data_IF_084938278027
#
_entry.id   IF_084938278027
#
_cell.length_a   1.000
_cell.length_b   1.000
_cell.length_c   1.000
_cell.angle_alpha   90.00
_cell.angle_beta   90.00
_cell.angle_gamma   90.00
#
_symmetry.space_group_name_H-M   'P 1'
#
loop_
_entity.id
_entity.type
_entity.pdbx_description
1 polymer ?
#
# COMPACT_ATOMS: atom_id res chain seq x y z
N UNK A 1 7.42 -1.74 -11.38
CA UNK A 1 7.14 -0.69 -10.52
C UNK A 1 6.93 -1.38 -8.93
N UNK A 2 8.04 -0.84 -7.55
CA UNK A 2 7.64 -0.97 -6.65
C UNK A 2 6.99 -0.25 -5.66
N UNK A 3 5.64 -0.83 -5.08
CA UNK A 3 4.47 -0.15 -4.64
C UNK A 3 4.70 -1.07 -3.08
N UNK A 4 5.15 0.30 -1.76
CA UNK A 4 5.69 0.22 -0.45
C UNK A 4 4.56 0.57 0.82
N UNK A 5 3.76 -0.24 1.30
CA UNK A 5 2.63 -0.21 2.07
C UNK A 5 2.88 -0.60 3.47
N UNK A 6 3.82 0.75 4.48
CA UNK A 6 3.65 0.75 5.47
C UNK A 6 2.56 1.42 6.41
N UNK A 7 2.79 0.48 7.80
CA UNK A 7 1.53 1.20 8.87
C UNK A 7 2.43 1.81 10.11
N UNK A 8 1.57 2.45 11.16
CA UNK A 8 2.57 3.06 11.98
C UNK A 8 3.17 2.45 12.97
N UNK A 9 4.15 2.40 13.66
CA UNK A 9 4.75 1.47 14.83
C UNK A 9 3.83 1.42 15.88
N UNK A 10 3.05 0.26 15.91
CA UNK A 10 1.91 -0.09 16.82
C UNK A 10 1.80 -1.50 16.95
N UNK A 11 1.49 -2.17 17.82
CA UNK A 11 1.68 -3.49 18.40
C UNK A 11 0.69 -4.35 17.20
N UNK A 12 -0.50 -3.63 17.08
CA UNK A 12 -1.48 -3.75 16.53
C UNK A 12 -1.11 -3.74 14.75
N UNK A 13 -0.64 -3.05 14.80
CA UNK A 13 -0.40 -2.51 12.76
C UNK A 13 -0.05 -3.77 12.38
N UNK A 14 0.92 -4.55 13.04
CA UNK A 14 2.07 -5.93 12.44
C UNK A 14 0.70 -6.87 12.20
N UNK A 15 -0.03 -7.15 12.95
CA UNK A 15 -0.82 -8.28 13.13
C UNK A 15 -1.96 -7.85 11.47
N UNK A 16 -2.68 -6.75 12.16
CA UNK A 16 -2.78 -6.18 10.65
C UNK A 16 -2.34 -6.14 9.61
N UNK A 17 -1.40 -5.57 9.08
CA UNK A 17 -0.55 -5.46 8.01
C UNK A 17 -0.66 -7.08 7.71
N UNK A 18 -0.12 -7.84 8.74
CA UNK A 18 0.20 -9.42 7.74
C UNK A 18 -1.82 -9.84 7.42
N UNK A 19 -2.73 -9.10 8.40
CA UNK A 19 -4.01 -10.02 7.61
C UNK A 19 -4.28 -9.18 6.81
N UNK A 20 -4.01 -7.69 5.61
CA UNK A 20 -3.89 -7.38 4.93
C UNK A 20 -2.80 -8.23 3.99
N UNK A 21 -1.85 -8.39 4.11
CA UNK A 21 -1.34 -9.31 2.93
C UNK A 21 -1.37 -10.46 2.66
N UNK A 22 -2.53 -11.05 3.45
CA UNK A 22 -2.78 -12.12 3.58
C UNK A 22 -4.39 -12.15 2.39
N UNK A 23 -5.23 -10.95 2.50
CA UNK A 23 -5.98 -10.48 1.23
C UNK A 23 -5.52 -10.52 0.17
N UNK A 24 -4.65 -9.91 -0.45
CA UNK A 24 -3.84 -9.42 -1.55
C UNK A 24 -3.21 -10.68 -2.14
N UNK A 25 -3.07 -11.54 -1.15
CA UNK A 25 -2.10 -12.65 -1.72
C UNK A 25 -3.40 -13.65 -2.38
N UNK A 26 -4.91 -13.42 -2.23
CA UNK A 26 -5.41 -14.06 -2.36
C UNK A 26 -6.42 -14.33 -3.69
N UNK A 27 -5.53 -12.62 -4.07
CA UNK A 27 -6.24 -11.86 -5.20
C UNK A 27 -4.53 -12.86 -6.61
N UNK A 28 -5.82 -12.92 -7.75
CA UNK A 28 -5.07 -13.95 -8.19
C UNK A 28 -3.97 -13.07 -9.33
N UNK A 29 -4.12 -11.58 -9.81
CA UNK A 29 -3.75 -10.73 -10.14
C UNK A 29 -2.21 -10.27 -9.45
N UNK A 30 -2.76 -10.51 -7.95
CA UNK A 30 -1.45 -10.07 -6.75
C UNK A 30 -0.63 -10.92 -6.83
N UNK A 31 -1.16 -12.73 -6.72
CA UNK A 31 -0.62 -13.75 -6.17
C UNK A 31 0.66 -13.74 -6.73
N UNK A 32 1.60 -13.77 -5.26
CA UNK A 32 3.25 -13.92 -5.92
C UNK A 32 3.88 -12.75 -6.75
N UNK A 33 2.95 -11.57 -6.61
CA UNK A 33 3.87 -10.23 -6.17
C UNK A 33 3.98 -9.35 -5.32
N UNK A 34 3.09 -10.12 -3.79
CA UNK A 34 3.09 -9.41 -2.78
C UNK A 34 3.89 -10.14 -2.10
N UNK A 35 4.88 -9.01 -1.54
CA UNK A 35 6.25 -9.86 -0.33
C UNK A 35 6.11 -8.89 0.46
N UNK A 36 5.91 -9.54 2.32
CA UNK A 36 6.16 -9.02 3.15
C UNK A 36 7.50 -9.10 3.95
N UNK A 37 7.95 -7.50 3.75
CA UNK A 37 9.19 -6.88 4.27
C UNK A 37 9.00 -6.65 6.04
N UNK A 38 10.27 -6.86 6.70
CA UNK A 38 10.40 -5.89 8.24
C UNK A 38 10.97 -4.94 7.37
N UNK A 39 10.62 -3.81 7.90
CA UNK A 39 11.95 -1.92 7.52
C UNK A 39 12.42 -2.23 8.78
N UNK A 40 13.78 -2.12 8.49
CA UNK A 40 14.76 -1.77 9.92
C UNK A 40 14.35 -0.77 10.38
N UNK A 41 14.63 -0.56 11.71
CA UNK A 41 14.35 0.78 12.40
C UNK A 41 14.89 1.80 11.81
N UNK A 42 14.02 2.77 11.48
CA UNK A 42 14.73 4.41 11.54
C UNK A 42 15.16 4.57 12.38
N UNK A 43 16.79 5.20 12.45
CA UNK A 43 17.58 5.73 13.60
C UNK A 43 16.85 7.01 13.72
N UNK A 44 16.65 6.94 15.59
CA UNK A 44 15.84 7.64 16.12
C UNK A 44 14.57 7.46 16.98
N UNK A 45 13.91 6.53 16.52
CA UNK A 45 12.98 6.28 17.23
C UNK A 45 13.50 4.71 18.29
N UNK A 46 13.23 5.32 19.57
CA UNK A 46 13.49 4.77 20.75
C UNK A 46 12.03 4.04 21.17
N UNK A 47 11.44 2.83 20.26
CA UNK A 47 10.47 1.86 19.98
C UNK A 47 9.95 1.33 18.83
N UNK A 48 9.56 -0.23 19.40
CA UNK A 48 9.53 -1.75 18.49
C UNK A 48 9.68 -1.56 17.39
N UNK A 49 10.44 -2.60 16.80
CA UNK A 49 10.45 -2.43 15.67
C UNK A 49 9.92 -3.51 14.52
N UNK A 50 8.71 -2.90 14.45
CA UNK A 50 8.01 -3.67 13.45
C UNK A 50 7.18 -2.82 12.49
N UNK A 51 7.60 -1.90 11.32
CA UNK A 51 7.64 -1.65 10.11
C UNK A 51 6.87 -2.52 9.18
N UNK A 52 6.06 -3.53 9.18
CA UNK A 52 5.98 -4.38 8.41
C UNK A 52 5.29 -3.77 7.11
N UNK A 53 6.35 -4.12 5.63
CA UNK A 53 6.32 -3.24 5.00
C UNK A 53 5.69 -4.52 3.41
N UNK A 54 4.57 -4.14 3.16
CA UNK A 54 4.24 -4.74 1.71
C UNK A 54 4.67 -4.32 0.44
N UNK A 55 5.44 -4.88 0.29
CA UNK A 55 5.94 -5.24 -1.68
C UNK A 55 5.15 -5.61 -2.27
N UNK A 56 5.22 -5.09 -3.22
CA UNK A 56 3.98 -5.53 -4.15
C UNK A 56 4.35 -4.93 -5.65
N UNK A 57 5.37 -5.72 -6.48
CA UNK A 57 6.12 -5.48 -7.49
C UNK A 57 4.73 -5.69 -9.00
N UNK A 58 4.41 -4.62 -9.10
CA UNK A 58 2.93 -4.14 -10.07
C UNK A 58 3.67 -4.00 -11.30
N UNK A 59 2.92 -4.29 -12.54
CA UNK A 59 3.15 -3.77 -13.69
C UNK A 59 2.13 -2.98 -14.14
N UNK A 60 2.36 -1.68 -14.75
CA UNK A 60 1.20 -0.57 -14.68
C UNK A 60 -0.30 -0.63 -15.50
N UNK A 61 -0.09 -2.25 -16.43
CA UNK A 61 -0.99 -1.93 -16.68
C UNK A 61 -2.69 -2.56 -16.48
N UNK A 62 -2.64 -3.01 -14.73
CA UNK A 62 -3.67 -3.33 -14.67
C UNK A 62 -3.93 -4.27 -13.08
N UNK A 63 -2.79 -4.18 -12.02
CA UNK A 63 -2.19 -4.70 -11.11
C UNK A 63 -2.86 -3.71 -10.03
N UNK A 64 -2.32 -2.15 -10.11
CA UNK A 64 -2.64 -1.15 -9.34
C UNK A 64 -4.55 -0.51 -8.76
N UNK A 65 -4.84 -1.19 -9.94
CA UNK A 65 -6.33 -1.24 -9.56
C UNK A 65 -6.93 -2.06 -8.57
N UNK A 66 -6.59 -3.18 -8.87
CA UNK A 66 -6.81 -4.51 -8.31
C UNK A 66 -6.06 -4.22 -6.65
N UNK A 67 -4.99 -3.50 -6.26
CA UNK A 67 -4.23 -3.65 -5.04
C UNK A 67 -5.40 -2.17 -4.33
N UNK A 68 -5.54 -1.44 -4.74
CA UNK A 68 -6.29 -0.35 -4.30
C UNK A 68 -7.78 -0.53 -3.74
N UNK A 69 -8.56 -1.60 -4.68
CA UNK A 69 -9.90 -2.20 -4.47
C UNK A 69 -9.55 -3.44 -3.37
N UNK A 70 -8.66 -4.07 -3.61
CA UNK A 70 -8.57 -4.99 -2.83
C UNK A 70 -8.17 -4.22 -0.98
N UNK A 71 -7.50 -3.30 -1.14
CA UNK A 71 -6.95 -2.65 0.18
C UNK A 71 -7.84 -2.02 0.78
N UNK A 72 -9.04 -1.22 -0.01
CA UNK A 72 -10.42 -0.65 0.30
C UNK A 72 -11.46 -1.73 0.88
N UNK A 73 -11.26 -2.71 0.28
CA UNK A 73 -12.60 -4.05 0.65
C UNK A 73 -11.71 -4.45 2.51
N UNK A 74 -10.57 -4.67 2.10
CA UNK A 74 -9.87 -5.28 3.93
C UNK A 74 -10.31 -4.22 4.03
N UNK A 75 -9.53 -2.60 4.38
CA UNK A 75 -9.91 -1.66 5.30
C UNK A 75 -11.74 -1.64 5.67
N UNK A 76 -12.44 -2.20 4.65
CA UNK A 76 -13.87 -1.73 5.38
C UNK A 76 -14.27 -3.42 6.13
N UNK A 77 -13.73 -4.33 5.45
CA UNK A 77 -13.92 -5.87 6.68
C UNK A 77 -12.98 -5.49 7.94
N UNK A 78 -11.86 -4.35 7.90
CA UNK A 78 -10.97 -4.96 9.54
C UNK A 78 -11.90 -4.27 10.43
N UNK A 79 -11.86 -4.62 11.60
CA UNK A 79 -12.65 -3.96 12.67
C UNK A 79 -11.78 -2.64 13.08
N UNK A 80 -9.65 -2.45 13.17
CA UNK A 80 -9.29 -1.66 13.27
C UNK A 80 -9.16 -0.49 12.73
N UNK A 81 -9.24 0.73 12.80
CA UNK A 81 -9.11 2.31 12.56
C UNK A 81 -7.49 2.24 12.55
N UNK A 82 -6.96 2.22 11.38
CA UNK A 82 -5.34 2.75 11.79
C UNK A 82 -5.13 3.28 10.15
N UNK A 83 -4.12 4.03 10.22
CA UNK A 83 -3.51 4.86 8.73
C UNK A 83 -2.29 3.69 8.14
N UNK A 84 -2.69 3.66 6.62
CA UNK A 84 -1.83 3.07 5.80
C UNK A 84 -1.07 3.88 5.00
N UNK A 85 0.30 4.05 4.91
CA UNK A 85 1.06 4.74 3.58
C UNK A 85 1.36 3.89 2.85
N UNK A 86 1.16 4.49 1.51
CA UNK A 86 1.37 3.50 0.11
C UNK A 86 2.36 4.41 -0.94
N UNK A 87 3.18 4.33 -0.93
CA UNK A 87 4.07 4.80 -1.59
C UNK A 87 4.23 4.04 -2.74
N UNK A 88 4.49 5.15 -3.84
CA UNK A 88 4.73 4.52 -5.11
C UNK A 88 5.08 5.61 -6.06
N UNK A 89 6.86 4.55 -6.20
CA UNK A 89 7.93 5.65 -6.51
C UNK A 89 8.28 6.51 -5.59
N UNK A 90 7.62 7.81 -6.01
CA UNK A 90 8.23 9.29 -5.20
C UNK A 90 7.46 9.85 -4.37
N UNK A 91 6.10 8.85 -5.13
CA UNK A 91 4.35 9.30 -4.70
C UNK A 91 3.92 8.73 -3.13
N UNK A 92 4.03 9.28 -2.23
CA UNK A 92 3.10 8.91 -0.96
C UNK A 92 1.59 8.63 -0.65
N UNK A 93 1.02 8.12 -0.37
CA UNK A 93 -0.55 8.53 -0.83
C UNK A 93 -0.80 7.72 0.45
N UNK A 94 -1.56 8.34 1.66
CA UNK A 94 -1.92 8.16 3.11
C UNK A 94 -3.72 7.59 2.81
N UNK A 95 -3.31 6.42 3.72
CA UNK A 95 -4.76 5.83 3.47
C UNK A 95 -5.38 5.57 4.74
N UNK A 96 -6.45 6.30 5.44
CA UNK A 96 -6.90 6.43 6.46
C UNK A 96 -8.10 5.41 6.63
N UNK A 97 -7.94 4.53 7.00
CA UNK A 97 -9.35 3.32 7.46
C UNK A 97 -10.80 4.27 7.96
N UNK A 98 -10.64 4.96 8.64
CA UNK A 98 -11.56 6.02 9.36
C UNK A 98 -12.23 6.49 7.92
N UNK A 99 -11.57 7.50 7.33
CA UNK A 99 -11.89 7.80 6.20
C UNK A 99 -12.68 7.37 5.09
N UNK A 100 -12.36 6.03 4.80
CA UNK A 100 -13.04 4.73 3.83
C UNK A 100 -13.60 4.66 4.63
N UNK A 101 -14.03 4.36 5.68
CA UNK A 101 -15.42 3.80 5.88
C UNK A 101 -16.44 4.81 6.49
N UNK A 102 -15.90 5.83 6.59
CA UNK A 102 -16.94 7.42 6.37
C UNK A 102 -17.20 7.69 4.96
N UNK A 103 -16.61 7.31 4.07
CA UNK A 103 -16.37 7.94 2.97
C UNK A 103 -16.13 6.58 1.92
N UNK A 104 -16.73 6.02 1.13
CA UNK A 104 -16.91 5.28 0.45
C UNK A 104 -15.95 5.63 -0.91
N UNK A 105 -16.33 6.69 -1.17
CA UNK A 105 -15.37 7.59 -2.34
C UNK A 105 -14.54 7.54 -2.22
N UNK A 106 -13.55 7.59 -0.86
CA UNK A 106 -12.29 7.84 -0.56
C UNK A 106 -11.32 6.88 -1.44
N UNK A 107 -12.18 5.26 -1.83
CA UNK A 107 -11.01 4.51 -2.15
C UNK A 107 -11.01 4.94 -3.78
N UNK A 108 -12.03 5.53 -4.73
CA UNK A 108 -11.90 6.04 -6.16
C UNK A 108 -11.25 7.00 -6.52
N UNK A 109 -10.94 7.57 -4.89
CA UNK A 109 -9.79 9.06 -5.31
C UNK A 109 -8.31 8.63 -5.06
N UNK A 110 -8.08 7.54 -3.96
CA UNK A 110 -7.20 6.45 -3.82
C UNK A 110 -6.14 5.98 -5.32
N UNK A 111 -7.50 5.41 -5.85
CA UNK A 111 -7.28 4.86 -7.22
C UNK A 111 -7.23 5.63 -8.34
N UNK A 112 -7.49 6.91 -8.73
CA UNK A 112 -7.10 7.74 -9.55
C UNK A 112 -5.65 8.65 -9.16
N UNK A 113 -5.43 8.59 -8.00
CA UNK A 113 -3.88 9.32 -7.15
C UNK A 113 -3.02 8.13 -7.48
N UNK A 114 -3.36 6.81 -7.09
CA UNK A 114 -1.97 5.57 -7.26
C UNK A 114 -2.19 5.59 -9.29
N UNK A 115 -2.94 5.54 -9.78
CA UNK A 115 -2.82 5.40 -11.62
C UNK A 115 -2.25 6.52 -11.50
N UNK A 116 -2.91 7.49 -11.71
CA UNK A 116 -1.62 8.62 -11.89
C UNK A 116 -0.04 8.43 -11.58
N UNK A 117 -0.33 8.47 -10.62
CA UNK A 117 1.38 8.19 -9.99
C UNK A 117 2.16 7.26 -10.50
N UNK A 118 1.78 6.34 -11.16
CA UNK A 118 1.89 4.88 -11.48
C UNK A 118 2.45 5.41 -12.89
N UNK A 119 1.22 6.17 -13.57
CA UNK A 119 1.58 6.41 -15.06
C UNK A 119 2.95 7.66 -15.01
N UNK A 120 3.12 8.83 -14.00
CA UNK A 120 3.99 9.48 -13.99
C UNK A 120 5.38 8.97 -14.11
N UNK A 121 5.59 7.94 -13.14
CA UNK A 121 6.62 6.94 -13.00
C UNK A 121 7.02 6.18 -14.49
N UNK A 122 6.28 6.02 -15.50
CA UNK A 122 6.59 5.70 -16.28
C UNK A 122 6.88 6.56 -17.57
N UNK A 123 6.39 7.71 -17.34
CA UNK A 123 7.22 9.00 -18.43
C UNK A 123 8.30 9.23 -17.67
N UNK A 124 8.34 9.14 -16.39
CA UNK A 124 9.87 10.31 -15.79
C UNK A 124 11.07 8.75 -16.43
N UNK A 125 11.10 7.85 -15.78
CA UNK A 125 11.61 6.65 -16.00
C UNK A 125 12.22 5.94 -17.54
N UNK A 126 11.55 6.65 -18.62
CA UNK A 126 11.23 6.75 -20.04
C UNK A 126 11.94 7.93 -20.74
N UNK A 127 12.32 8.65 -20.41
CA UNK A 127 13.42 9.77 -20.69
C UNK A 127 14.76 10.31 -19.98
N UNK A 128 15.26 9.15 -19.09
CA UNK A 128 16.57 8.77 -18.77
C UNK A 128 17.37 8.02 -19.73
N UNK A 129 17.69 8.42 -20.75
CA UNK A 129 18.15 7.78 -21.53
C UNK A 129 18.24 8.81 -22.79
N UNK A 130 19.41 9.52 -23.26
CA UNK A 130 19.62 10.68 -24.16
C UNK A 130 21.01 11.10 -23.83
#
# INVERSE_FOLDING_TARGET
MEILVTAPDTDESGDTLRSAFSWLREEDDLRGRVHLRQAPPQAGQMGSPWEAIVVAALSAGGAVPVLINTLGTWIRNQRTTLKLEVKIGETSIVIDADRVKANPDEIGLLLDKATRAATHLEITNGDATG
#
